data_IF_968167728468
#
_entry.id   IF_968167728468
#
_cell.length_a   1.000
_cell.length_b   1.000
_cell.length_c   1.000
_cell.angle_alpha   90.00
_cell.angle_beta   90.00
_cell.angle_gamma   90.00
#
_symmetry.space_group_name_H-M   'P 1'
#
loop_
_entity.id
_entity.type
_entity.pdbx_description
1 polymer ?
#
# COMPACT_ATOMS: atom_id res chain seq x y z
N UNK A 1 12.92 -28.07 26.23
CA UNK A 1 14.24 -27.21 25.55
C UNK A 1 14.48 -26.58 27.31
N UNK A 2 16.28 -26.54 27.01
CA UNK A 2 16.74 -26.25 28.44
C UNK A 2 17.41 -24.96 28.45
N UNK A 3 17.01 -24.49 29.81
CA UNK A 3 17.20 -22.66 29.71
C UNK A 3 18.06 -22.35 28.71
N UNK A 4 19.54 -22.94 28.55
CA UNK A 4 20.81 -22.50 27.95
C UNK A 4 20.63 -21.84 26.70
N UNK A 5 19.41 -23.13 26.07
CA UNK A 5 19.05 -22.90 24.92
C UNK A 5 17.97 -21.88 24.94
N UNK A 6 17.07 -21.52 25.07
CA UNK A 6 16.08 -20.15 25.61
C UNK A 6 17.04 -19.12 25.52
N UNK A 7 17.73 -19.15 26.50
CA UNK A 7 18.84 -17.50 26.63
C UNK A 7 19.45 -17.60 25.36
N UNK A 8 20.50 -17.75 24.99
CA UNK A 8 20.62 -18.25 23.59
C UNK A 8 20.01 -18.02 22.01
N UNK A 9 18.78 -18.48 22.51
CA UNK A 9 17.69 -18.30 20.84
C UNK A 9 17.69 -16.68 21.44
N UNK A 10 17.14 -16.04 22.90
CA UNK A 10 16.82 -14.77 23.05
C UNK A 10 17.72 -13.80 22.63
N UNK A 11 19.46 -13.74 22.99
CA UNK A 11 20.42 -13.17 22.96
C UNK A 11 20.71 -12.83 21.48
N UNK A 12 19.91 -13.84 20.75
CA UNK A 12 19.84 -13.41 19.21
C UNK A 12 18.88 -12.49 18.54
N UNK A 13 17.85 -12.00 19.63
CA UNK A 13 16.85 -11.27 19.36
C UNK A 13 17.19 -10.20 19.41
N UNK A 14 17.45 -9.42 18.22
CA UNK A 14 17.76 -7.99 18.24
C UNK A 14 16.63 -6.78 18.14
N UNK A 15 16.11 -5.90 19.10
CA UNK A 15 14.95 -5.20 19.11
C UNK A 15 15.77 -3.52 18.50
N UNK A 16 16.10 -3.55 17.29
CA UNK A 16 16.74 -2.41 16.93
C UNK A 16 15.19 -1.38 17.04
N UNK A 17 15.46 -0.49 17.77
CA UNK A 17 14.43 0.94 17.87
C UNK A 17 14.66 1.72 16.46
N UNK A 18 15.24 1.80 15.67
CA UNK A 18 16.37 2.45 14.23
C UNK A 18 15.03 2.27 13.58
N UNK A 19 13.83 2.72 12.82
CA UNK A 19 13.28 2.79 11.82
C UNK A 19 13.97 3.74 10.69
N UNK A 20 15.06 3.04 10.12
CA UNK A 20 15.34 3.82 8.80
C UNK A 20 14.79 2.76 7.85
N UNK A 21 14.66 4.25 6.95
CA UNK A 21 13.71 3.80 5.66
C UNK A 21 14.21 2.66 4.90
N UNK A 22 16.09 2.43 4.65
CA UNK A 22 16.67 1.71 4.00
C UNK A 22 16.51 0.61 4.18
N UNK A 23 16.45 -0.03 5.80
CA UNK A 23 15.92 -1.35 6.86
C UNK A 23 14.36 -1.65 6.66
N UNK A 24 13.20 -0.75 6.33
CA UNK A 24 12.24 -1.18 6.99
C UNK A 24 11.35 0.06 5.47
N UNK A 25 11.12 -0.26 4.29
CA UNK A 25 10.62 0.33 3.16
C UNK A 25 9.24 0.62 3.51
N UNK A 26 8.60 -0.32 4.89
CA UNK A 26 7.36 0.26 4.88
C UNK A 26 6.74 1.50 5.38
N UNK A 27 7.87 2.03 6.07
CA UNK A 27 8.29 3.91 6.79
C UNK A 27 7.90 4.63 5.55
N UNK A 28 8.06 4.09 4.20
CA UNK A 28 8.29 4.75 2.98
C UNK A 28 6.58 5.47 2.60
N UNK A 29 6.08 4.09 2.59
CA UNK A 29 4.34 3.92 2.30
C UNK A 29 3.75 4.69 3.36
N UNK A 30 3.90 4.83 4.68
CA UNK A 30 3.69 5.19 5.44
C UNK A 30 3.64 6.78 5.33
N UNK A 31 5.08 7.31 5.46
CA UNK A 31 5.81 8.91 5.46
C UNK A 31 4.70 9.74 4.07
N UNK A 32 5.06 8.89 2.94
CA UNK A 32 3.89 9.45 2.21
C UNK A 32 2.29 9.48 1.93
N UNK A 33 1.72 8.20 2.39
CA UNK A 33 0.41 8.00 2.99
C UNK A 33 0.02 9.61 3.92
N UNK A 34 0.96 9.89 4.77
CA UNK A 34 0.84 10.79 5.58
C UNK A 34 0.87 12.03 4.51
N UNK A 35 1.78 12.43 3.82
CA UNK A 35 1.66 13.63 3.21
C UNK A 35 0.69 13.54 2.44
N UNK A 36 -0.02 12.80 1.85
CA UNK A 36 -1.31 12.77 0.85
C UNK A 36 -2.05 13.29 2.15
N UNK A 37 -2.11 12.31 2.87
CA UNK A 37 -3.61 12.86 4.16
C UNK A 37 -3.40 14.28 4.43
N UNK A 38 -1.99 14.76 4.68
CA UNK A 38 -2.12 16.30 5.19
C UNK A 38 -2.35 17.04 4.49
N UNK A 39 -2.12 16.74 2.59
CA UNK A 39 -2.16 17.77 1.90
C UNK A 39 -3.63 17.38 1.95
N UNK A 40 -4.46 16.94 1.90
CA UNK A 40 -6.35 16.69 1.76
C UNK A 40 -7.11 16.91 3.24
N UNK A 41 -6.02 17.60 4.02
CA UNK A 41 -7.01 17.65 5.46
C UNK A 41 -7.85 19.22 5.00
N UNK A 42 -8.58 19.40 6.01
CA UNK A 42 -9.43 20.53 5.87
C UNK A 42 -8.57 21.96 5.99
N UNK A 43 -7.29 21.60 6.76
CA UNK A 43 -6.54 23.03 7.07
C UNK A 43 -5.72 23.52 5.56
N UNK A 44 -5.04 22.49 5.05
CA UNK A 44 -4.19 22.30 3.87
C UNK A 44 -5.10 22.61 2.64
N UNK A 45 -6.07 21.36 2.23
CA UNK A 45 -6.56 21.48 1.40
C UNK A 45 -5.85 21.54 -0.25
N UNK A 46 -4.87 20.54 -0.60
CA UNK A 46 -3.53 20.86 -1.51
C UNK A 46 -3.81 19.19 -2.28
N UNK A 47 -4.47 19.41 -3.67
CA UNK A 47 -4.21 17.93 -4.35
C UNK A 47 -3.93 18.13 -5.16
N UNK A 48 -2.83 18.99 -5.23
CA UNK A 48 -1.63 18.92 -6.09
C UNK A 48 -0.30 18.23 -5.45
N UNK A 49 -0.20 18.25 -4.27
CA UNK A 49 0.82 17.48 -3.26
C UNK A 49 -0.05 16.13 -3.24
N UNK A 50 -1.17 15.82 -3.30
CA UNK A 50 -1.85 14.56 -2.90
C UNK A 50 -1.45 13.75 -4.20
N UNK A 51 -1.65 14.40 -4.97
CA UNK A 51 -0.96 13.73 -6.72
C UNK A 51 -0.31 13.10 -6.41
N UNK A 52 1.03 13.82 -6.17
CA UNK A 52 2.29 13.47 -6.10
C UNK A 52 2.94 12.23 -5.38
N UNK A 53 2.54 12.79 -4.01
CA UNK A 53 2.17 11.24 -3.23
C UNK A 53 2.06 10.28 -3.68
N UNK A 54 0.79 10.49 -4.37
CA UNK A 54 -0.36 8.85 -5.00
C UNK A 54 0.66 8.55 -6.02
N UNK A 55 1.23 9.43 -6.63
CA UNK A 55 2.39 8.78 -7.52
C UNK A 55 3.27 8.31 -7.46
N UNK A 56 3.73 8.82 -6.21
CA UNK A 56 5.07 7.66 -5.39
C UNK A 56 4.91 6.80 -4.84
N UNK A 57 3.83 6.59 -4.04
CA UNK A 57 2.60 5.11 -3.54
C UNK A 57 2.63 4.21 -4.78
N UNK A 58 2.87 4.86 -6.30
CA UNK A 58 2.40 4.10 -7.73
C UNK A 58 3.29 3.15 -7.78
N UNK A 59 4.39 4.05 -7.60
CA UNK A 59 6.13 3.64 -8.29
C UNK A 59 6.33 2.47 -7.05
N UNK A 60 6.13 3.13 -5.80
CA UNK A 60 6.66 2.06 -4.41
C UNK A 60 5.50 0.85 -4.35
N UNK A 61 4.55 0.47 -4.89
CA UNK A 61 3.50 -0.47 -5.05
C UNK A 61 4.16 -1.36 -6.19
N UNK A 62 4.44 -1.02 -7.01
CA UNK A 62 4.66 -1.74 -8.36
C UNK A 62 6.48 -2.61 -8.25
N UNK A 63 6.92 -1.47 -7.20
CA UNK A 63 8.61 -2.15 -7.11
C UNK A 63 8.16 -3.65 -6.05
N UNK A 64 7.16 -2.91 -4.84
CA UNK A 64 6.69 -3.76 -3.80
C UNK A 64 6.59 -5.15 -4.12
N UNK A 65 5.28 -5.10 -5.52
CA UNK A 65 5.16 -6.05 -6.30
C UNK A 65 5.91 -6.99 -7.37
N UNK A 66 7.11 -6.87 -6.87
CA UNK A 66 8.23 -7.22 -7.79
C UNK A 66 8.79 -8.79 -6.45
N UNK A 67 8.54 -8.42 -4.40
CA UNK A 67 9.25 -9.25 -3.39
C UNK A 67 7.83 -9.77 -3.18
N UNK A 68 8.71 -11.10 -2.17
CA UNK A 68 7.77 -12.26 -1.63
C UNK A 68 7.36 -11.39 -0.74
N UNK A 69 6.18 -11.93 0.11
CA UNK A 69 5.44 -11.30 1.29
C UNK A 69 6.49 -12.61 2.43
N UNK A 70 7.64 -13.64 1.92
CA UNK A 70 8.35 -14.08 2.76
C UNK A 70 9.69 -14.35 2.60
N UNK A 71 10.62 -14.11 3.20
CA UNK A 71 12.17 -13.78 3.37
C UNK A 71 11.98 -15.36 3.98
N UNK A 72 12.83 -16.27 3.79
CA UNK A 72 13.65 -17.25 3.88
C UNK A 72 14.60 -17.44 3.70
N UNK A 73 15.67 -17.31 3.78
CA UNK A 73 17.30 -17.53 3.92
C UNK A 73 17.39 -19.04 3.80
N UNK A 74 17.71 -20.17 3.24
CA UNK A 74 17.96 -20.63 2.95
C UNK A 74 19.43 -21.39 2.66
N UNK A 75 20.46 -21.92 3.14
CA UNK A 75 21.87 -22.36 2.92
C UNK A 75 21.95 -23.89 3.11
N UNK A 76 22.66 -24.25 2.02
CA UNK A 76 22.56 -26.11 2.18
C UNK A 76 21.12 -26.67 2.34
N UNK A 77 20.37 -26.43 1.97
CA UNK A 77 18.88 -26.88 2.09
C UNK A 77 17.95 -26.49 3.55
N UNK A 78 18.92 -25.59 4.31
CA UNK A 78 18.42 -25.77 5.86
C UNK A 78 17.91 -24.31 5.83
N UNK A 79 16.56 -23.83 6.47
CA UNK A 79 16.10 -22.48 6.58
C UNK A 79 16.77 -21.98 8.18
N UNK A 80 17.64 -21.01 7.78
CA UNK A 80 17.88 -20.43 9.08
C UNK A 80 17.52 -18.86 9.55
N UNK A 81 16.63 -18.29 8.57
CA UNK A 81 16.12 -16.85 9.03
C UNK A 81 15.04 -16.76 8.32
N UNK A 82 13.94 -16.32 8.74
CA UNK A 82 12.96 -15.98 8.44
C UNK A 82 12.61 -14.42 9.09
N UNK A 83 12.81 -13.75 7.87
CA UNK A 83 12.48 -11.95 7.81
C UNK A 83 10.57 -12.36 7.92
N UNK A 84 10.50 -11.22 8.77
CA UNK A 84 8.68 -10.57 9.03
C UNK A 84 8.70 -9.80 7.63
N UNK A 85 8.18 -10.10 7.15
CA UNK A 85 7.68 -8.87 5.70
C UNK A 85 6.28 -8.98 5.79
N UNK A 86 5.58 -7.24 5.71
CA UNK A 86 4.44 -6.79 5.86
C UNK A 86 3.82 -7.61 4.90
N UNK A 87 2.68 -8.30 4.97
CA UNK A 87 1.67 -8.80 3.78
C UNK A 87 1.44 -7.41 3.01
N UNK A 88 1.52 -8.15 1.17
CA UNK A 88 0.79 -7.11 0.22
C UNK A 88 -0.60 -6.41 0.91
N UNK A 89 -1.01 -7.31 0.84
CA UNK A 89 -2.33 -6.96 1.14
C UNK A 89 -2.67 -6.24 2.28
N UNK A 90 -2.04 -6.42 3.41
CA UNK A 90 -2.13 -5.59 4.89
C UNK A 90 -1.49 -4.21 4.79
N UNK A 91 -0.39 -3.92 3.33
CA UNK A 91 -0.03 -2.63 3.49
C UNK A 91 -1.04 -1.76 2.35
N UNK A 92 -1.63 -3.31 1.42
CA UNK A 92 -2.16 -2.12 0.29
C UNK A 92 -3.39 -1.50 1.37
N UNK A 93 -3.95 -2.50 2.08
CA UNK A 93 -5.57 -1.98 3.15
C UNK A 93 -4.58 -0.86 3.91
N UNK A 94 -3.83 -0.73 4.89
CA UNK A 94 -3.03 0.67 5.70
C UNK A 94 -3.14 1.54 4.62
N UNK A 95 -2.65 1.83 3.66
CA UNK A 95 -2.64 2.71 2.67
C UNK A 95 -3.96 3.25 1.96
N UNK A 96 -4.65 2.31 1.77
CA UNK A 96 -5.72 2.88 0.77
C UNK A 96 -6.73 3.21 1.69
N UNK A 97 -6.97 2.41 3.18
CA UNK A 97 -7.93 2.88 4.24
C UNK A 97 -8.32 4.35 4.35
N UNK A 98 -6.62 4.90 4.52
CA UNK A 98 -6.27 6.67 5.24
C UNK A 98 -6.61 7.15 3.08
N UNK A 99 -5.96 7.12 2.51
CA UNK A 99 -6.24 7.62 1.39
C UNK A 99 -7.77 7.64 1.16
N UNK A 100 -8.80 6.17 0.98
CA UNK A 100 -9.74 6.31 1.19
C UNK A 100 -11.27 7.24 2.27
N UNK A 101 -10.35 7.25 3.22
CA UNK A 101 -10.92 8.22 4.64
C UNK A 101 -10.73 9.61 4.16
N UNK A 102 -9.97 10.14 3.79
CA UNK A 102 -9.47 11.50 3.58
C UNK A 102 -9.95 11.98 2.22
N UNK A 103 -9.17 11.43 1.54
CA UNK A 103 -9.80 11.59 -0.19
C UNK A 103 -11.03 11.94 -0.91
N UNK A 104 -11.87 11.11 -0.17
CA UNK A 104 -12.78 10.42 -0.79
C UNK A 104 -13.74 12.43 -1.61
N UNK A 105 -13.44 12.91 -0.83
CA UNK A 105 -14.36 14.10 -1.06
C UNK A 105 -13.92 14.95 -2.40
N UNK A 106 -12.89 14.38 -3.17
CA UNK A 106 -12.22 15.21 -4.15
C UNK A 106 -12.23 13.81 -4.95
N UNK A 107 -13.29 14.09 -6.50
CA UNK A 107 -13.41 13.24 -7.53
C UNK A 107 -12.14 13.62 -8.27
N UNK A 108 -11.20 14.09 -8.32
CA UNK A 108 -9.91 14.18 -9.04
C UNK A 108 -8.19 13.17 -8.17
N UNK A 109 -8.90 12.94 -6.89
CA UNK A 109 -7.82 12.36 -6.31
C UNK A 109 -8.72 10.98 -6.26
N UNK A 110 -9.42 10.72 -6.03
CA UNK A 110 -10.19 9.21 -6.46
C UNK A 110 -10.24 9.04 -7.67
N UNK A 111 -9.99 9.55 -9.04
CA UNK A 111 -10.07 9.24 -9.86
C UNK A 111 -8.20 8.62 -9.75
N UNK A 112 -7.61 9.72 -9.69
CA UNK A 112 -6.17 9.21 -9.75
C UNK A 112 -5.87 7.91 -8.68
N UNK A 113 -6.47 7.72 -7.66
CA UNK A 113 -6.59 6.36 -7.10
C UNK A 113 -7.05 5.24 -7.71
N UNK A 114 -7.85 5.48 -8.73
CA UNK A 114 -8.69 4.38 -9.44
C UNK A 114 -7.37 4.04 -10.53
N UNK A 115 -6.87 5.38 -11.46
CA UNK A 115 -5.53 5.06 -12.25
C UNK A 115 -4.38 4.31 -11.92
N UNK A 116 -3.91 4.60 -10.51
CA UNK A 116 -3.13 3.66 -9.93
C UNK A 116 -3.38 2.46 -9.54
N UNK A 117 -4.57 2.17 -9.18
CA UNK A 117 -4.79 0.69 -8.92
C UNK A 117 -5.14 -0.13 -10.25
N UNK A 118 -5.54 0.88 -11.43
CA UNK A 118 -5.05 -0.03 -12.43
C UNK A 118 -3.97 -0.29 -13.24
N UNK A 119 -2.77 1.13 -12.98
CA UNK A 119 -1.80 0.68 -13.52
C UNK A 119 -0.96 -0.13 -13.27
N UNK A 120 -1.32 -0.32 -11.65
CA UNK A 120 -0.63 -2.02 -10.59
C UNK A 120 -1.18 -3.04 -11.01
N UNK A 121 -2.74 -2.96 -11.40
CA UNK A 121 -3.14 -4.56 -12.12
C UNK A 121 -2.30 -4.99 -13.24
N UNK A 122 -2.35 -4.15 -14.38
CA UNK A 122 -1.12 -4.42 -15.35
C UNK A 122 0.22 -4.98 -15.23
N UNK A 123 0.67 -4.23 -13.76
CA UNK A 123 1.99 -4.97 -13.31
C UNK A 123 2.08 -6.56 -14.03
N UNK A 124 3.42 -7.05 -13.93
CA UNK A 124 3.72 -8.62 -13.80
C UNK A 124 4.33 -8.65 -12.03
N UNK A 125 3.31 -9.28 -11.35
CA UNK A 125 3.39 -9.70 -10.10
C UNK A 125 4.69 -10.42 -9.56
N UNK A 126 5.03 -10.70 -9.02
CA UNK A 126 5.64 -12.02 -8.37
C UNK A 126 4.94 -13.37 -7.92
N UNK A 127 3.67 -12.70 -7.19
CA UNK A 127 2.48 -13.44 -6.86
C UNK A 127 1.18 -13.10 -7.30
N UNK A 128 0.45 -14.02 -8.27
CA UNK A 128 -0.82 -13.63 -8.79
C UNK A 128 -1.78 -13.56 -7.97
N UNK A 129 -1.88 -13.46 -6.53
CA UNK A 129 -2.84 -13.67 -5.60
C UNK A 129 -2.62 -12.06 -5.54
N UNK A 130 -1.42 -10.99 -5.87
CA UNK A 130 -1.59 -9.34 -5.49
C UNK A 130 -2.20 -8.74 -6.52
N UNK A 131 -2.73 -9.26 -8.01
CA UNK A 131 -3.70 -8.85 -8.64
C UNK A 131 -4.97 -8.94 -7.96
N UNK A 132 -5.35 -10.19 -7.75
CA UNK A 132 -6.92 -10.02 -6.90
C UNK A 132 -7.31 -8.93 -5.53
N UNK A 133 -5.89 -9.08 -5.14
CA UNK A 133 -6.23 -8.17 -4.07
C UNK A 133 -6.18 -6.47 -4.18
N UNK A 134 -5.58 -5.97 -5.79
CA UNK A 134 -5.76 -5.01 -6.23
C UNK A 134 -7.51 -4.91 -6.67
N UNK A 135 -7.63 -6.00 -7.45
CA UNK A 135 -8.79 -5.73 -8.16
C UNK A 135 -10.08 -5.46 -6.60
N UNK A 136 -9.98 -6.66 -5.87
CA UNK A 136 -11.08 -6.15 -4.70
C UNK A 136 -11.39 -4.88 -3.62
N UNK A 137 -9.53 -4.29 -3.86
CA UNK A 137 -9.59 -2.61 -3.44
C UNK A 137 -10.09 -1.66 -4.85
N UNK A 138 -9.80 -2.01 -5.55
CA UNK A 138 -10.64 -0.92 -6.74
C UNK A 138 -11.89 -1.32 -7.06
N UNK A 139 -12.83 -2.84 -6.80
CA UNK A 139 -14.19 -2.28 -6.35
C UNK A 139 -14.34 -2.03 -5.27
N UNK A 140 -13.72 -1.89 -4.53
CA UNK A 140 -14.33 -1.00 -2.99
C UNK A 140 -14.19 0.23 -2.92
N UNK A 141 -13.02 0.89 -3.82
CA UNK A 141 -13.29 2.34 -3.88
C UNK A 141 -13.88 3.13 -5.02
N UNK A 142 -14.60 2.01 -5.64
CA UNK A 142 -15.70 2.53 -7.05
C UNK A 142 -17.11 2.87 -6.19
N UNK A 143 -17.25 1.75 -5.11
CA UNK A 143 -18.37 1.50 -4.47
C UNK A 143 -18.45 3.11 -3.77
N UNK A 144 -17.57 3.21 -2.78
CA UNK A 144 -17.45 3.93 -2.15
C UNK A 144 -17.48 5.33 -2.68
N UNK A 145 -16.72 5.59 -3.87
CA UNK A 145 -16.91 6.74 -5.13
C UNK A 145 -18.17 7.08 -5.40
N UNK A 146 -18.91 5.97 -5.26
CA UNK A 146 -20.45 6.33 -6.10
C UNK A 146 -21.42 6.74 -4.77
N UNK A 147 -21.33 6.57 -3.81
CA UNK A 147 -22.01 7.11 -2.51
C UNK A 147 -21.53 8.51 -2.00
N UNK A 148 -20.23 8.68 -2.13
CA UNK A 148 -19.65 10.17 -1.73
C UNK A 148 -20.01 10.93 -2.73
N UNK A 149 -20.12 11.40 -3.53
CA UNK A 149 -20.23 12.65 -5.02
C UNK A 149 -22.12 12.37 -4.78
N UNK A 150 -22.01 13.85 -5.04
CA UNK A 150 -23.63 13.94 -5.45
C UNK A 150 -23.90 14.61 -6.53
N UNK A 151 -22.89 14.61 -7.45
CA UNK A 151 -22.94 15.49 -8.86
C UNK A 151 -22.60 13.58 -9.95
N UNK A 152 -23.92 13.18 -10.16
CA UNK A 152 -24.05 12.62 -11.54
C UNK A 152 -22.83 12.15 -12.32
N UNK A 153 -22.23 13.64 -12.79
CA UNK A 153 -21.72 13.97 -13.75
C UNK A 153 -19.75 13.25 -13.19
N UNK A 154 -19.70 13.88 -11.87
CA UNK A 154 -18.50 13.03 -11.12
C UNK A 154 -18.46 11.53 -11.37
N UNK A 155 -19.99 11.02 -10.75
CA UNK A 155 -20.02 9.48 -10.28
C UNK A 155 -20.05 8.78 -11.51
N UNK A 156 -20.14 9.38 -12.52
CA UNK A 156 -19.79 9.09 -14.16
C UNK A 156 -18.49 8.44 -14.37
N UNK A 157 -18.15 9.97 -14.73
CA UNK A 157 -16.38 9.82 -14.78
C UNK A 157 -15.34 8.93 -13.63
N UNK A 158 -15.88 9.18 -12.52
CA UNK A 158 -14.85 7.74 -11.91
C UNK A 158 -15.10 6.11 -12.43
N UNK A 159 -16.47 6.10 -12.58
CA UNK A 159 -16.73 4.83 -13.12
C UNK A 159 -16.27 4.43 -14.30
N UNK A 160 -16.31 5.39 -15.60
CA UNK A 160 -15.28 5.37 -16.65
C UNK A 160 -14.05 5.51 -16.82
N UNK A 161 -13.71 5.93 -15.88
CA UNK A 161 -12.09 5.93 -15.22
C UNK A 161 -11.32 4.58 -15.01
N UNK A 162 -12.25 3.66 -14.25
CA UNK A 162 -12.34 1.67 -14.25
C UNK A 162 -12.23 1.04 -15.34
N UNK A 163 -13.07 1.75 -16.72
CA UNK A 163 -13.14 0.70 -17.58
C UNK A 163 -11.78 0.51 -18.87
N UNK A 164 -10.89 1.97 -18.76
CA UNK A 164 -10.01 1.85 -19.42
C UNK A 164 -8.55 1.09 -19.07
N UNK A 165 -9.00 1.03 -17.90
CA UNK A 165 -8.07 -0.07 -16.97
C UNK A 165 -8.26 -1.78 -17.07
#
# INVERSE_FOLDING_TARGET
MDDKTVKQILSNINFARGELVEDNYILAFKQITEIAVKAMSPGVNDPGTAINAIDYLTELFSLRMQKRDSGVLVHEGNAYVKIAVVNFEELMYNVMASLRTYCKHDPIIVQKLIWMLGYLKEQSPFDEGYTEMIEKELDLLLKEAKEAFDSATDVKKVAEASKNI
#
